data_IF_100650662278
#
_entry.id   IF_100650662278
#
_cell.length_a   1.000
_cell.length_b   1.000
_cell.length_c   1.000
_cell.angle_alpha   90.00
_cell.angle_beta   90.00
_cell.angle_gamma   90.00
#
_symmetry.space_group_name_H-M   'P 1'
#
loop_
_entity.id
_entity.type
_entity.pdbx_description
1 polymer ?
#
# COMPACT_ATOMS: atom_id res chain seq x y z
N UNK A 1 -1.33 0.42 9.38
CA UNK A 1 -0.38 0.70 8.48
C UNK A 1 0.28 -0.15 8.42
N UNK A 2 0.57 -0.79 7.33
CA UNK A 2 0.90 -2.43 6.66
C UNK A 2 2.83 -1.91 6.40
N UNK A 3 3.63 -3.14 6.70
CA UNK A 3 4.66 -3.19 5.99
C UNK A 3 5.42 -4.10 5.51
N UNK A 4 5.17 -4.34 4.30
CA UNK A 4 5.82 -5.49 3.46
C UNK A 4 7.06 -5.40 2.69
N UNK A 5 7.51 -6.22 2.48
CA UNK A 5 9.25 -6.26 1.87
C UNK A 5 8.32 -6.33 0.13
N UNK A 6 9.37 -6.25 -0.97
CA UNK A 6 9.09 -6.05 -2.69
C UNK A 6 8.61 -7.51 -2.76
N UNK A 7 9.40 -8.67 -2.24
CA UNK A 7 8.79 -9.87 -2.44
C UNK A 7 7.68 -10.16 -1.95
N UNK A 8 7.22 -9.94 -0.96
CA UNK A 8 5.89 -10.65 -0.03
C UNK A 8 4.67 -9.77 -1.39
N UNK A 9 4.98 -8.20 -1.31
CA UNK A 9 4.10 -7.81 -2.11
C UNK A 9 4.03 -8.17 -3.43
N UNK A 10 5.20 -8.32 -4.36
CA UNK A 10 4.78 -9.02 -5.61
C UNK A 10 3.87 -10.60 -5.82
N UNK A 11 4.06 -11.54 -4.77
CA UNK A 11 3.30 -12.39 -4.48
C UNK A 11 2.33 -12.43 -3.91
N UNK A 12 1.72 -11.25 -3.27
CA UNK A 12 0.63 -11.65 -2.88
C UNK A 12 -0.04 -10.04 -2.91
N UNK A 13 0.06 -9.38 -4.28
CA UNK A 13 -0.39 -8.42 -4.86
C UNK A 13 -1.81 -8.03 -4.28
N UNK A 14 -2.35 -9.23 -4.89
CA UNK A 14 -3.91 -9.05 -4.97
C UNK A 14 -4.14 -8.50 -3.34
N UNK A 15 -4.09 -9.84 -2.57
CA UNK A 15 -4.14 -9.46 -0.83
C UNK A 15 -4.07 -8.31 -0.60
N UNK A 16 -2.95 -7.30 -0.82
CA UNK A 16 -2.44 -6.82 -0.28
C UNK A 16 -3.60 -5.22 -0.70
N UNK A 17 -3.97 -5.36 -2.11
CA UNK A 17 -5.04 -4.22 -2.61
C UNK A 17 -5.88 -4.31 -1.86
N UNK A 18 -6.42 -5.93 -1.65
CA UNK A 18 -8.08 -5.84 -1.35
C UNK A 18 -8.22 -5.22 0.27
N UNK A 19 -6.30 -5.79 0.70
CA UNK A 19 -6.52 -5.14 2.46
C UNK A 19 -6.63 -3.98 2.48
N UNK A 20 -5.90 -2.91 1.42
CA UNK A 20 -5.97 -1.58 1.97
C UNK A 20 -7.29 -0.58 1.29
N UNK A 21 -7.62 -1.54 0.74
CA UNK A 21 -9.41 -0.85 -0.29
C UNK A 21 -10.61 -1.21 0.85
N UNK A 22 -10.72 -2.86 1.23
CA UNK A 22 -11.49 -3.00 2.69
C UNK A 22 -11.39 -2.39 4.04
N UNK A 23 -10.33 -2.16 4.34
CA UNK A 23 -9.93 -1.94 5.55
C UNK A 23 -9.47 -0.40 5.74
N UNK A 24 -9.37 0.46 4.61
CA UNK A 24 -9.22 1.61 4.55
C UNK A 24 -7.82 2.08 5.21
N UNK A 25 -6.20 0.66 4.98
CA UNK A 25 -5.09 1.26 5.33
C UNK A 25 -4.90 1.51 4.35
N UNK A 26 -3.36 1.62 4.97
CA UNK A 26 -2.19 1.68 3.68
C UNK A 26 -0.88 0.54 3.83
N UNK A 27 -0.59 0.54 2.87
CA UNK A 27 0.87 -1.00 2.90
C UNK A 27 2.14 -0.11 2.07
N UNK A 28 3.16 0.16 3.09
CA UNK A 28 4.32 0.57 2.50
C UNK A 28 4.95 -0.63 2.15
N UNK A 29 5.54 -0.77 0.93
CA UNK A 29 6.50 -1.60 0.20
C UNK A 29 7.77 -1.13 0.20
N UNK A 30 8.48 -1.98 1.15
CA UNK A 30 10.25 -1.56 1.45
C UNK A 30 10.89 -2.42 -0.06
N UNK A 31 12.11 -1.78 -0.32
CA UNK A 31 12.95 -2.16 -1.45
C UNK A 31 14.53 -2.13 -0.87
N UNK A 32 15.09 -2.68 -0.98
CA UNK A 32 16.40 -3.07 -0.58
C UNK A 32 17.55 -2.24 -1.31
N UNK A 33 17.01 -1.54 -3.02
CA UNK A 33 17.93 -0.29 -3.66
C UNK A 33 17.31 0.68 -3.84
N UNK A 34 15.96 0.82 -3.27
CA UNK A 34 15.54 1.81 -3.54
C UNK A 34 14.33 2.00 -3.12
N UNK A 35 13.99 4.05 -2.97
CA UNK A 35 12.86 4.27 -2.13
C UNK A 35 11.94 3.13 -1.83
N UNK A 36 11.45 3.44 -0.68
CA UNK A 36 10.08 2.92 -0.34
C UNK A 36 8.71 3.36 -1.18
N UNK A 37 7.88 2.43 -1.23
CA UNK A 37 6.33 2.89 -1.80
C UNK A 37 5.35 2.73 -1.24
N UNK A 38 4.47 3.59 -1.26
CA UNK A 38 2.87 2.87 -0.29
C UNK A 38 2.24 2.98 -1.38
N UNK A 39 1.01 2.31 -0.39
CA UNK A 39 -0.33 1.34 -1.69
C UNK A 39 -1.24 1.80 -0.88
N UNK A 40 -1.98 2.73 -0.90
CA UNK A 40 -3.50 3.17 -0.35
C UNK A 40 -4.79 3.07 -1.58
N UNK A 41 -6.05 3.14 -0.63
CA UNK A 41 -7.25 2.90 -1.86
C UNK A 41 -7.15 4.50 -2.06
N UNK A 42 -7.59 4.56 -3.46
CA UNK A 42 -8.41 5.97 -4.39
C UNK A 42 -9.09 6.87 -3.58
N UNK A 43 -10.05 6.37 -2.75
CA UNK A 43 -10.76 6.91 -1.59
C UNK A 43 -9.72 7.58 -0.72
N UNK A 44 -8.65 6.92 0.03
CA UNK A 44 -7.99 7.40 1.17
C UNK A 44 -7.10 8.09 0.32
N UNK A 45 -6.47 8.22 -0.50
CA UNK A 45 -5.77 9.15 -1.43
C UNK A 45 -6.32 10.50 -1.36
N UNK A 46 -7.94 10.08 -1.84
CA UNK A 46 -8.58 11.39 -2.35
C UNK A 46 -8.72 12.39 -1.25
N UNK A 47 -8.99 11.73 -0.35
CA UNK A 47 -9.06 12.23 1.00
C UNK A 47 -7.99 13.15 1.71
N UNK A 48 -6.67 12.70 1.76
CA UNK A 48 -5.68 13.17 1.77
C UNK A 48 -5.42 14.96 1.08
N UNK A 49 -5.85 14.76 -0.12
CA UNK A 49 -6.21 16.44 -0.67
C UNK A 49 -6.64 16.78 -1.13
N UNK A 50 -8.18 16.17 -0.25
CA UNK A 50 -9.06 17.30 -0.64
C UNK A 50 -9.35 18.39 0.37
N UNK A 51 -9.83 19.64 0.08
CA UNK A 51 -9.16 20.82 1.17
C UNK A 51 -10.50 21.17 1.16
#
# INVERSE_FOLDING_TARGET
>A
MRVVTFTEARNGLKNILDSVVNDADTAIITRRDAEDAVVMSLDHYLSLIHI
#
